data_IF_076129990828
#
_entry.id   IF_076129990828
#
_cell.length_a   1.000
_cell.length_b   1.000
_cell.length_c   1.000
_cell.angle_alpha   90.00
_cell.angle_beta   90.00
_cell.angle_gamma   90.00
#
_symmetry.space_group_name_H-M   'P 1'
#
loop_
_entity.id
_entity.type
_entity.pdbx_description
1 polymer ?
#
# COMPACT_ATOMS: atom_id res chain seq x y z
N UNK A 1 14.93 31.82 -53.94
CA UNK A 1 14.63 32.40 -52.33
C UNK A 1 16.21 32.08 -51.93
N UNK A 2 16.73 33.05 -51.04
CA UNK A 2 17.89 33.24 -50.79
C UNK A 2 18.51 32.30 -49.75
N UNK A 3 19.36 32.03 -50.01
CA UNK A 3 20.10 30.68 -48.88
C UNK A 3 19.74 30.93 -47.59
N UNK A 4 19.80 32.27 -47.10
CA UNK A 4 19.45 32.61 -45.46
C UNK A 4 17.62 32.13 -45.20
N UNK A 5 16.94 32.59 -46.10
CA UNK A 5 15.58 32.59 -45.59
C UNK A 5 15.25 31.25 -45.93
N UNK A 6 15.71 30.31 -46.36
CA UNK A 6 15.76 29.13 -46.60
C UNK A 6 16.03 28.07 -45.20
N UNK A 7 17.26 28.27 -44.98
CA UNK A 7 17.99 28.35 -43.55
C UNK A 7 17.02 28.93 -42.24
N UNK A 8 16.22 29.66 -42.39
CA UNK A 8 15.50 30.51 -41.35
C UNK A 8 14.21 29.30 -41.36
N UNK A 9 13.76 29.49 -42.36
CA UNK A 9 12.38 28.56 -42.52
C UNK A 9 12.40 27.25 -42.05
N UNK A 10 13.73 26.51 -41.66
CA UNK A 10 14.48 25.77 -41.63
C UNK A 10 14.11 24.75 -40.05
N UNK A 11 15.15 26.36 -39.69
CA UNK A 11 15.17 26.77 -38.04
C UNK A 11 14.24 26.40 -37.59
N UNK A 12 12.55 27.72 -37.72
CA UNK A 12 11.51 27.68 -37.26
C UNK A 12 10.53 26.29 -37.34
N UNK A 13 10.67 25.17 -38.20
CA UNK A 13 10.24 24.13 -37.84
C UNK A 13 10.98 23.44 -37.15
N UNK A 14 12.09 23.38 -36.83
CA UNK A 14 13.08 22.64 -36.08
C UNK A 14 12.34 22.90 -34.54
N UNK A 15 12.37 24.21 -34.23
CA UNK A 15 11.66 24.84 -33.15
C UNK A 15 10.38 24.61 -32.70
N UNK A 16 9.17 24.68 -34.05
CA UNK A 16 7.93 24.07 -33.60
C UNK A 16 8.17 22.66 -33.30
N UNK A 17 8.83 21.86 -33.90
CA UNK A 17 9.04 20.35 -33.46
C UNK A 17 9.20 20.26 -32.30
N UNK A 18 10.33 20.72 -32.45
CA UNK A 18 10.98 20.47 -30.41
C UNK A 18 9.51 20.87 -29.61
N UNK A 19 9.30 22.05 -29.75
CA UNK A 19 7.80 22.05 -28.96
C UNK A 19 7.02 21.65 -28.64
N UNK A 20 6.33 20.94 -30.42
CA UNK A 20 5.36 19.83 -29.77
C UNK A 20 6.21 18.61 -29.21
N UNK A 21 6.89 18.35 -29.73
CA UNK A 21 7.75 16.78 -28.68
C UNK A 21 7.60 17.03 -27.06
N UNK A 22 7.69 18.13 -27.00
CA UNK A 22 8.22 18.94 -25.40
C UNK A 22 6.30 18.73 -24.63
N UNK A 23 5.57 19.13 -25.04
CA UNK A 23 4.43 18.94 -25.25
C UNK A 23 3.69 17.69 -25.05
N UNK A 24 4.38 16.95 -26.01
CA UNK A 24 3.83 15.45 -25.13
C UNK A 24 5.02 14.41 -24.32
N UNK A 25 5.98 14.62 -24.15
CA UNK A 25 6.49 14.30 -23.24
C UNK A 25 6.22 14.61 -21.82
N UNK A 26 5.33 16.19 -21.51
CA UNK A 26 4.83 17.02 -20.39
C UNK A 26 3.57 15.96 -20.78
N UNK A 27 2.90 15.88 -20.95
CA UNK A 27 1.30 15.04 -21.23
C UNK A 27 2.05 13.70 -20.80
N UNK A 28 2.82 12.74 -21.25
CA UNK A 28 3.15 11.35 -21.04
C UNK A 28 3.59 11.36 -19.59
N UNK A 29 4.70 12.18 -18.94
CA UNK A 29 4.79 12.40 -17.63
C UNK A 29 4.13 12.59 -16.54
N UNK A 30 3.07 13.18 -16.84
CA UNK A 30 1.84 13.40 -16.44
C UNK A 30 0.99 12.08 -15.97
N UNK A 31 0.79 11.22 -17.35
CA UNK A 31 0.28 10.50 -17.09
C UNK A 31 0.82 8.99 -16.12
N UNK A 32 1.76 8.99 -16.37
CA UNK A 32 2.85 8.46 -15.99
C UNK A 32 3.19 8.16 -14.20
N UNK A 33 3.15 9.44 -13.73
CA UNK A 33 3.16 10.06 -12.36
C UNK A 33 1.75 9.37 -11.83
N UNK A 34 0.74 9.39 -12.26
CA UNK A 34 -0.84 9.12 -11.87
C UNK A 34 -0.81 7.63 -11.98
N UNK A 35 -0.31 6.84 -13.12
CA UNK A 35 0.02 5.52 -12.79
C UNK A 35 0.69 5.08 -11.74
N UNK A 36 1.99 5.95 -11.40
CA UNK A 36 2.74 5.11 -10.24
C UNK A 36 2.23 5.41 -9.32
N UNK A 37 1.71 6.43 -8.53
CA UNK A 37 0.52 7.03 -7.73
C UNK A 37 -0.09 5.74 -7.38
N UNK A 38 -1.39 5.10 -8.20
CA UNK A 38 -2.12 4.31 -8.58
C UNK A 38 -1.45 3.22 -7.90
N UNK A 39 -0.53 2.68 -8.68
CA UNK A 39 0.60 1.50 -8.44
C UNK A 39 0.64 1.11 -7.06
N UNK A 40 1.30 2.38 -6.11
CA UNK A 40 1.82 2.60 -5.16
C UNK A 40 0.68 2.26 -4.12
N UNK A 41 -0.70 2.91 -3.90
CA UNK A 41 -2.05 2.68 -3.23
C UNK A 41 -1.91 1.09 -3.69
N UNK A 42 -2.62 0.53 -4.94
CA UNK A 42 -2.61 -0.87 -4.95
C UNK A 42 -1.65 -1.82 -4.61
N UNK A 43 -0.98 -1.01 -4.07
CA UNK A 43 0.40 -2.25 -2.79
C UNK A 43 0.44 -2.04 -2.00
N UNK A 44 0.05 -0.95 -1.65
CA UNK A 44 -0.25 -0.84 0.00
C UNK A 44 -1.64 -0.92 0.54
N UNK A 45 -2.69 -1.39 -0.49
CA UNK A 45 -3.92 -2.15 -0.22
C UNK A 45 -4.08 -3.77 -0.16
N UNK A 46 -2.76 -4.14 -0.92
CA UNK A 46 -2.46 -5.45 -1.09
C UNK A 46 -1.81 -5.48 0.28
N UNK A 47 -0.72 -5.39 0.33
CA UNK A 47 0.14 -5.40 1.53
C UNK A 47 -1.34 -5.39 2.94
N UNK A 48 -1.76 -4.50 2.81
CA UNK A 48 -2.76 -4.25 4.58
C UNK A 48 -3.66 -5.30 4.36
N UNK A 49 -4.27 -6.07 3.27
CA UNK A 49 -4.93 -7.29 3.14
C UNK A 49 -4.31 -8.09 3.44
N UNK A 50 -2.74 -8.67 3.28
CA UNK A 50 -1.96 -10.03 3.64
C UNK A 50 -2.04 -10.05 5.06
N UNK A 51 -1.78 -9.04 5.61
CA UNK A 51 -1.35 -8.87 6.59
C UNK A 51 -2.52 -8.66 7.75
N UNK A 52 -3.09 -8.26 7.35
CA UNK A 52 -4.96 -8.36 8.01
C UNK A 52 -5.17 -10.28 7.75
N UNK A 53 -5.56 -10.49 6.80
CA UNK A 53 -5.74 -12.00 6.62
C UNK A 53 -4.19 -12.89 7.58
N UNK A 54 -3.32 -12.31 7.30
CA UNK A 54 -2.00 -13.55 8.15
C UNK A 54 -2.51 -13.27 9.66
N UNK A 55 -3.15 -12.30 9.90
CA UNK A 55 -3.09 -11.65 11.52
C UNK A 55 -4.59 -12.40 11.89
N UNK A 56 -5.24 -12.51 11.34
CA UNK A 56 -6.34 -13.28 11.79
C UNK A 56 -6.32 -14.80 11.49
N UNK A 57 -5.66 -15.66 10.67
CA UNK A 57 -5.00 -16.92 10.56
C UNK A 57 -4.42 -17.38 11.79
N UNK A 58 -3.61 -16.04 12.05
CA UNK A 58 -2.62 -16.90 13.66
C UNK A 58 -3.49 -16.30 14.55
N UNK A 59 -4.42 -15.08 14.77
CA UNK A 59 -5.46 -15.59 15.84
C UNK A 59 -6.56 -16.36 15.90
N UNK A 60 -6.60 -16.97 15.13
CA UNK A 60 -7.85 -18.44 15.15
C UNK A 60 -7.18 -19.48 15.36
N UNK A 61 -5.95 -19.61 14.91
CA UNK A 61 -4.61 -20.64 15.30
C UNK A 61 -4.51 -20.39 16.92
N UNK A 62 -4.31 -19.02 17.06
CA UNK A 62 -4.17 -18.90 18.90
C UNK A 62 -5.20 -19.58 19.70
N UNK A 63 -6.20 -19.24 19.24
CA UNK A 63 -8.01 -19.63 20.09
C UNK A 63 -8.06 -20.86 19.62
N UNK A 64 -7.44 -22.01 19.29
CA UNK A 64 -7.92 -23.34 18.74
C UNK A 64 -6.56 -24.17 19.42
N UNK A 65 -5.73 -23.21 19.54
CA UNK A 65 -4.69 -23.97 20.30
C UNK A 65 -4.29 -24.84 21.61
N UNK A 66 -4.01 -25.26 22.73
CA UNK A 66 -3.81 -25.34 23.76
C UNK A 66 -3.15 -24.41 24.65
N UNK A 67 -2.56 -23.53 24.31
CA UNK A 67 -1.25 -22.61 24.99
C UNK A 67 -2.68 -21.62 25.34
N UNK A 68 -1.99 -20.95 26.42
CA UNK A 68 -3.40 -19.76 27.12
C UNK A 68 -2.79 -18.58 26.42
N UNK A 69 -3.84 -18.13 25.91
CA UNK A 69 -4.33 -16.82 24.69
C UNK A 69 -3.96 -15.39 25.96
N UNK A 70 -3.23 -14.98 25.93
CA UNK A 70 -3.20 -13.33 26.43
C UNK A 70 -4.03 -12.67 26.08
N UNK A 71 -5.01 -12.04 27.08
CA UNK A 71 -6.19 -11.32 26.59
C UNK A 71 -5.85 -9.79 26.47
N UNK A 72 -6.24 -8.98 26.03
CA UNK A 72 -6.27 -7.46 26.30
C UNK A 72 -4.86 -6.91 26.13
N UNK A 73 -4.14 -7.43 25.68
CA UNK A 73 -2.60 -7.36 25.35
C UNK A 73 -2.55 -7.41 24.02
N UNK A 74 -1.82 -5.80 23.59
CA UNK A 74 -1.67 -5.95 21.82
C UNK A 74 -0.49 -6.69 21.41
N UNK A 75 0.05 -8.16 20.74
CA UNK A 75 0.67 -8.71 20.33
C UNK A 75 1.23 -8.09 19.26
N UNK A 76 2.61 -7.85 19.00
CA UNK A 76 3.00 -7.39 17.65
C UNK A 76 3.55 -8.71 16.93
N UNK A 77 3.10 -8.75 15.46
CA UNK A 77 3.55 -10.05 15.16
C UNK A 77 5.01 -9.58 14.56
N UNK A 78 6.19 -10.29 14.24
CA UNK A 78 7.09 -10.17 13.66
C UNK A 78 6.95 -9.92 11.88
N UNK A 79 7.41 -9.35 10.94
CA UNK A 79 7.24 -8.69 9.72
C UNK A 79 8.02 -8.18 8.98
N UNK A 80 9.29 -8.82 9.87
CA UNK A 80 10.88 -8.78 8.87
C UNK A 80 11.38 -9.80 8.25
N UNK A 81 10.04 -10.99 8.45
CA UNK A 81 10.43 -11.86 6.88
C UNK A 81 9.60 -11.34 5.53
N UNK A 82 8.71 -10.78 6.13
CA UNK A 82 7.50 -10.09 5.20
C UNK A 82 8.45 -9.15 3.97
N UNK A 83 8.24 -9.07 2.74
CA UNK A 83 9.13 -8.17 1.39
C UNK A 83 8.56 -6.54 1.50
N UNK A 84 7.51 -6.47 2.42
CA UNK A 84 7.30 -5.26 2.72
C UNK A 84 7.63 -4.12 3.57
N UNK A 85 8.83 -3.34 3.03
CA UNK A 85 9.12 -2.52 3.88
C UNK A 85 8.42 -1.65 5.47
N UNK A 86 8.64 -0.81 6.07
CA UNK A 86 8.00 -0.60 7.26
C UNK A 86 6.44 -1.14 7.41
N UNK A 87 6.20 -2.67 7.47
CA UNK A 87 5.09 -3.08 7.80
C UNK A 87 5.08 -3.61 9.45
N UNK A 88 4.43 -2.65 10.32
CA UNK A 88 3.60 -3.27 11.58
C UNK A 88 2.83 -4.26 11.77
N UNK A 89 2.21 -5.14 12.10
CA UNK A 89 0.69 -5.68 12.21
C UNK A 89 0.63 -5.59 14.15
N UNK A 90 -0.50 -5.20 14.86
CA UNK A 90 -0.59 -5.85 16.04
C UNK A 90 -1.76 -6.11 16.46
N UNK A 91 -1.97 -7.19 16.90
CA UNK A 91 -3.21 -8.33 17.34
C UNK A 91 -3.40 -8.02 18.88
N UNK A 92 -4.75 -7.83 19.40
CA UNK A 92 -5.51 -7.62 20.50
C UNK A 92 -6.53 -8.56 20.72
N UNK A 93 -6.39 -9.72 21.40
CA UNK A 93 -7.42 -10.33 21.69
C UNK A 93 -8.08 -9.99 23.22
N UNK A 94 -9.76 -10.13 22.83
CA UNK A 94 -10.65 -9.41 23.52
C UNK A 94 -11.85 -10.30 23.83
N UNK A 95 -12.19 -10.42 24.96
CA UNK A 95 -13.27 -11.95 25.41
C UNK A 95 -13.79 -11.21 26.96
N UNK A 96 -15.13 -10.54 26.41
CA UNK A 96 -16.12 -10.05 27.58
C UNK A 96 -16.45 -10.97 28.23
N UNK A 97 -16.41 -11.32 29.14
CA UNK A 97 -17.70 -12.52 29.67
C UNK A 97 -17.55 -13.74 28.91
N UNK A 98 -19.17 -13.95 28.91
CA UNK A 98 -19.14 -15.27 28.21
C UNK A 98 -19.25 -15.00 26.80
N UNK A 99 -19.02 -14.10 26.26
CA UNK A 99 -19.34 -13.18 24.66
C UNK A 99 -18.03 -14.21 23.49
N UNK A 100 -17.97 -14.16 22.56
CA UNK A 100 -17.39 -14.51 21.63
C UNK A 100 -16.20 -13.64 21.87
N UNK A 101 -14.97 -14.68 21.40
CA UNK A 101 -13.66 -14.20 21.20
C UNK A 101 -13.95 -13.23 20.20
N UNK A 102 -13.39 -11.79 20.51
CA UNK A 102 -12.78 -10.47 19.84
C UNK A 102 -11.99 -10.77 18.83
N UNK A 103 -11.30 -10.06 17.96
CA UNK A 103 -9.77 -9.65 17.42
C UNK A 103 -9.89 -8.69 16.82
N UNK A 104 -9.46 -7.56 17.82
CA UNK A 104 -8.73 -6.58 17.06
C UNK A 104 -7.30 -6.36 16.39
N UNK A 105 -7.43 -6.36 15.28
CA UNK A 105 -5.63 -6.15 14.27
C UNK A 105 -6.18 -4.89 14.16
N UNK A 106 -4.86 -4.15 14.40
CA UNK A 106 -3.95 -2.92 13.51
C UNK A 106 -3.28 -3.36 12.54
N UNK A 107 -3.04 -2.66 11.62
CA UNK A 107 -2.07 -2.44 10.77
C UNK A 107 -1.74 -1.54 10.41
N UNK A 108 -0.01 -1.26 9.92
CA UNK A 108 0.35 0.47 9.76
C UNK A 108 1.35 -0.10 8.58
N UNK A 109 1.25 0.34 6.93
CA UNK A 109 2.12 0.04 5.88
C UNK A 109 2.64 0.75 5.17
N UNK A 110 3.81 0.93 5.20
CA UNK A 110 4.16 2.92 4.11
C UNK A 110 5.51 2.03 3.09
N UNK A 111 5.14 3.08 2.03
CA UNK A 111 5.78 3.25 0.85
C UNK A 111 6.16 4.50 0.64
N UNK A 112 7.41 4.98 0.52
CA UNK A 112 7.96 5.81 0.47
C UNK A 112 7.14 7.45 1.14
N UNK A 113 6.85 8.09 0.54
CA UNK A 113 5.74 9.16 0.87
C UNK A 113 4.01 8.60 1.46
N UNK A 114 4.08 7.71 1.18
CA UNK A 114 2.47 6.89 1.36
C UNK A 114 2.49 6.05 2.45
N UNK A 115 1.40 6.25 3.46
CA UNK A 115 1.34 5.47 4.73
C UNK A 115 -0.05 5.17 4.59
N UNK A 116 -0.44 3.25 4.91
CA UNK A 116 -2.03 3.54 5.23
C UNK A 116 -1.97 2.33 6.52
N UNK A 117 -2.75 3.03 7.43
CA UNK A 117 -3.16 2.80 8.55
C UNK A 117 -4.74 2.02 8.74
N UNK A 118 -4.63 0.79 9.20
CA UNK A 118 -6.20 0.31 9.19
C UNK A 118 -5.97 -0.23 10.57
N UNK A 119 -7.49 -0.49 11.60
CA UNK A 119 -7.96 -0.66 12.57
C UNK A 119 -8.77 -1.56 12.17
N UNK A 120 -9.31 -3.05 12.16
CA UNK A 120 -10.28 -3.77 12.22
C UNK A 120 -10.98 -4.42 13.18
N UNK A 121 -11.79 -4.86 13.64
CA UNK A 121 -12.20 -5.68 14.69
C UNK A 121 -13.06 -6.91 13.92
N UNK A 122 -12.99 -8.36 14.49
CA UNK A 122 -13.29 -9.84 13.96
C UNK A 122 -13.40 -10.30 15.09
N UNK A 123 -15.07 -10.92 14.85
CA UNK A 123 -15.30 -12.08 15.79
C UNK A 123 -14.70 -13.17 15.40
N UNK A 124 -14.35 -13.55 15.95
CA UNK A 124 -13.71 -15.61 15.87
C UNK A 124 -14.96 -16.36 16.54
N UNK A 125 -15.61 -17.03 15.13
CA UNK A 125 -16.30 -18.07 16.04
C UNK A 125 -15.27 -19.24 16.89
N UNK A 126 -16.23 -19.98 18.00
CA UNK A 126 -15.67 -20.39 18.50
C UNK A 126 -16.10 -22.02 17.87
N UNK A 127 -15.30 -22.46 17.40
CA UNK A 127 -15.50 -24.05 16.58
C UNK A 127 -15.94 -25.25 17.71
#
# INVERSE_FOLDING_TARGET
MSKTRRKGFILTYVIVLLGLVGVVMFALTGGSNTMLFEADAAYLQAADRNLTASALAWARHRSSGSEPVVLDEPISLDTSSLAVRDANVSVRLVKHGDAALRCHIETSVAKGRQSLNNSREYVLAAR
#
